data_IF_402974764163
#
_entry.id   IF_402974764163
#
_cell.length_a   1.000
_cell.length_b   1.000
_cell.length_c   1.000
_cell.angle_alpha   90.00
_cell.angle_beta   90.00
_cell.angle_gamma   90.00
#
_symmetry.space_group_name_H-M   'P 1'
#
loop_
_entity.id
_entity.type
_entity.pdbx_description
1 polymer ?
#
# COMPACT_ATOMS: atom_id res chain seq x y z
N UNK A 1 -40.32 -49.38 37.28
CA UNK A 1 -40.70 -49.21 35.83
C UNK A 1 -41.52 -48.03 35.48
N UNK A 2 -42.64 -47.66 35.86
CA UNK A 2 -43.36 -46.67 34.99
C UNK A 2 -42.70 -45.44 35.45
N UNK A 3 -42.81 -45.25 37.02
CA UNK A 3 -41.86 -43.64 36.99
C UNK A 3 -40.11 -43.75 36.64
N UNK A 4 -39.51 -44.51 36.63
CA UNK A 4 -38.11 -44.82 36.14
C UNK A 4 -38.42 -44.22 34.41
N UNK A 5 -39.09 -45.04 33.75
CA UNK A 5 -39.65 -44.15 32.33
C UNK A 5 -39.85 -43.01 32.49
N UNK A 6 -40.57 -42.48 33.43
CA UNK A 6 -40.78 -40.90 33.15
C UNK A 6 -39.70 -40.05 33.73
N UNK A 7 -38.73 -40.62 34.56
CA UNK A 7 -36.97 -39.69 34.77
C UNK A 7 -36.49 -39.90 33.97
N UNK A 8 -36.29 -41.17 32.51
CA UNK A 8 -35.40 -41.07 31.83
C UNK A 8 -36.31 -40.01 30.50
N UNK A 9 -37.40 -39.82 30.57
CA UNK A 9 -38.02 -39.05 29.54
C UNK A 9 -38.04 -37.64 30.13
N UNK A 10 -37.26 -37.07 31.32
CA UNK A 10 -37.53 -36.15 31.89
C UNK A 10 -36.20 -35.61 31.53
N UNK A 11 -34.78 -36.81 31.63
CA UNK A 11 -33.66 -36.15 31.55
C UNK A 11 -33.13 -35.90 30.30
N UNK A 12 -33.81 -36.79 29.09
CA UNK A 12 -33.90 -36.77 27.89
C UNK A 12 -34.45 -35.34 27.07
N UNK A 13 -35.51 -35.48 27.82
CA UNK A 13 -35.85 -33.66 27.09
C UNK A 13 -35.30 -32.63 27.44
N UNK A 14 -34.52 -32.49 28.92
CA UNK A 14 -33.42 -31.55 29.56
C UNK A 14 -32.06 -31.91 28.34
N UNK A 15 -31.88 -33.04 28.10
CA UNK A 15 -30.87 -33.12 27.55
C UNK A 15 -30.75 -32.50 26.07
N UNK A 16 -32.13 -32.39 25.54
CA UNK A 16 -32.16 -32.17 24.34
C UNK A 16 -32.70 -30.86 23.88
N UNK A 17 -33.18 -30.13 25.18
CA UNK A 17 -33.37 -28.93 25.31
C UNK A 17 -32.03 -28.12 25.16
N UNK A 18 -31.33 -28.53 26.02
CA UNK A 18 -29.63 -27.67 26.08
C UNK A 18 -28.91 -28.25 24.80
N UNK A 19 -28.98 -29.01 24.30
CA UNK A 19 -28.85 -29.57 22.72
C UNK A 19 -28.91 -28.53 21.86
N UNK A 20 -29.99 -27.62 21.78
CA UNK A 20 -30.59 -27.07 21.08
C UNK A 20 -30.45 -25.47 21.41
N UNK A 21 -30.22 -25.27 22.87
CA UNK A 21 -29.50 -24.11 23.37
C UNK A 21 -28.13 -23.75 22.31
N UNK A 22 -27.06 -24.73 22.36
CA UNK A 22 -25.93 -24.86 22.23
C UNK A 22 -25.83 -24.26 20.92
N UNK A 23 -26.47 -25.18 20.61
CA UNK A 23 -26.92 -25.01 18.39
C UNK A 23 -27.17 -23.79 18.52
N UNK A 24 -28.12 -23.19 19.04
CA UNK A 24 -28.95 -21.53 18.74
C UNK A 24 -27.55 -21.11 19.47
N UNK A 25 -26.91 -21.10 20.48
CA UNK A 25 -25.87 -20.12 20.53
C UNK A 25 -24.79 -19.92 19.64
N UNK A 26 -24.47 -21.48 19.27
CA UNK A 26 -23.37 -21.41 17.74
C UNK A 26 -23.35 -20.24 17.08
N UNK A 27 -25.01 -21.23 16.33
CA UNK A 27 -25.47 -20.52 15.30
C UNK A 27 -25.69 -18.79 15.43
N UNK A 28 -25.77 -18.21 16.69
CA UNK A 28 -25.59 -16.60 16.83
C UNK A 28 -24.07 -16.28 16.37
N UNK A 29 -23.26 -16.80 17.27
CA UNK A 29 -21.86 -16.32 17.33
C UNK A 29 -21.34 -16.33 16.07
N UNK A 30 -21.49 -17.63 15.41
CA UNK A 30 -20.97 -17.75 13.45
C UNK A 30 -21.33 -16.70 12.98
N UNK A 31 -23.05 -16.50 13.38
CA UNK A 31 -23.61 -15.00 12.66
C UNK A 31 -22.59 -14.11 13.08
N UNK A 32 -22.43 -13.60 14.22
CA UNK A 32 -22.19 -12.81 14.49
C UNK A 32 -20.48 -12.37 13.84
N UNK A 33 -19.86 -13.48 13.79
CA UNK A 33 -18.55 -13.46 13.09
C UNK A 33 -18.92 -13.68 11.54
N UNK A 34 -19.52 -13.96 10.84
CA UNK A 34 -19.44 -13.76 9.65
C UNK A 34 -19.96 -11.98 9.04
N UNK A 35 -21.06 -11.67 10.26
CA UNK A 35 -21.59 -10.28 9.98
C UNK A 35 -20.26 -9.28 9.87
N UNK A 36 -19.12 -9.87 11.06
CA UNK A 36 -18.02 -8.78 11.33
C UNK A 36 -17.17 -8.89 9.66
N UNK A 37 -17.35 -9.75 9.26
CA UNK A 37 -16.17 -10.34 8.23
C UNK A 37 -17.31 -9.56 6.69
N UNK A 38 -18.08 -9.61 6.81
CA UNK A 38 -18.93 -8.68 5.36
C UNK A 38 -18.35 -7.12 5.96
N UNK A 39 -18.99 -6.49 6.85
CA UNK A 39 -18.58 -5.06 7.03
C UNK A 39 -16.89 -5.24 6.96
N UNK A 40 -15.63 -5.79 7.18
CA UNK A 40 -14.92 -5.70 6.85
C UNK A 40 -14.65 -5.83 5.23
N UNK A 41 -15.11 -6.11 5.07
CA UNK A 41 -14.82 -6.73 3.16
C UNK A 41 -15.35 -5.69 2.78
N UNK A 42 -16.20 -4.85 2.84
CA UNK A 42 -17.03 -3.71 2.60
C UNK A 42 -16.15 -2.53 2.91
N UNK A 43 -15.40 -2.47 4.04
CA UNK A 43 -14.34 -1.15 4.27
C UNK A 43 -13.20 -1.64 3.51
N UNK A 44 -13.16 -2.60 3.15
CA UNK A 44 -11.80 -3.18 1.96
C UNK A 44 -11.78 -2.52 0.80
N UNK A 45 -13.29 -2.73 0.23
CA UNK A 45 -13.80 -2.56 -0.59
C UNK A 45 -14.16 -0.77 -0.96
N UNK A 46 -14.25 -0.13 -0.19
CA UNK A 46 -14.34 1.48 -0.14
C UNK A 46 -13.09 2.09 -0.47
N UNK A 47 -12.22 1.36 0.83
CA UNK A 47 -10.66 1.32 0.65
C UNK A 47 -9.85 1.45 -0.80
N UNK A 48 -10.64 0.50 -1.00
CA UNK A 48 -9.94 -0.17 -2.47
C UNK A 48 -10.24 1.49 -3.80
N UNK A 49 -11.52 1.76 -3.33
CA UNK A 49 -12.14 2.45 -4.13
C UNK A 49 -11.90 4.03 -4.21
N UNK A 50 -11.52 3.95 -3.27
CA UNK A 50 -11.02 5.61 -2.69
C UNK A 50 -9.63 5.56 -3.15
N UNK A 51 -8.92 4.47 -3.57
CA UNK A 51 -7.28 4.35 -3.86
C UNK A 51 -7.45 4.18 -4.95
N UNK A 52 -8.69 4.02 -5.90
CA UNK A 52 -8.45 4.38 -7.36
C UNK A 52 -9.15 5.57 -7.92
N UNK A 53 -9.51 6.26 -7.25
CA UNK A 53 -9.96 7.59 -7.23
C UNK A 53 -8.68 8.58 -7.02
N UNK A 54 -8.32 8.01 -6.45
CA UNK A 54 -7.21 8.81 -5.96
C UNK A 54 -5.95 8.64 -7.35
N UNK A 55 -5.88 7.51 -7.81
CA UNK A 55 -4.65 7.50 -8.60
C UNK A 55 -5.41 7.87 -10.03
N UNK A 56 -6.52 7.73 -10.67
CA UNK A 56 -6.92 8.53 -11.67
C UNK A 56 -7.22 10.17 -11.29
N UNK A 57 -7.45 10.49 -10.22
CA UNK A 57 -7.18 12.19 -10.21
C UNK A 57 -5.64 12.41 -10.44
N UNK A 58 -4.55 11.88 -10.10
CA UNK A 58 -3.33 12.05 -9.70
C UNK A 58 -2.92 11.99 -11.71
N UNK A 59 -3.60 10.83 -12.22
CA UNK A 59 -3.38 10.69 -13.83
C UNK A 59 -3.61 11.84 -14.41
N UNK A 60 -4.94 12.14 -14.16
CA UNK A 60 -5.70 13.20 -14.97
C UNK A 60 -4.95 14.87 -14.56
N UNK A 61 -4.50 15.18 -13.77
CA UNK A 61 -3.87 16.09 -13.59
C UNK A 61 -2.51 16.22 -14.05
N UNK A 62 -1.94 14.90 -13.87
CA UNK A 62 -0.69 15.16 -14.33
C UNK A 62 -0.72 15.19 -16.05
N UNK A 63 -1.81 14.19 -16.72
CA UNK A 63 -2.22 14.74 -17.73
C UNK A 63 -2.53 15.84 -18.38
N UNK A 64 -3.86 16.66 -17.52
CA UNK A 64 -4.38 18.09 -18.06
C UNK A 64 -2.81 19.13 -17.92
N UNK A 65 -2.23 19.14 -17.15
CA UNK A 65 -1.31 19.96 -18.05
C UNK A 65 -0.76 20.43 -19.06
N UNK A 66 -1.35 19.57 -19.91
CA UNK A 66 -0.84 19.32 -21.71
C UNK A 66 -1.95 19.60 -22.52
N UNK A 67 -3.45 20.31 -22.34
CA UNK A 67 -4.05 19.78 -23.24
C UNK A 67 -4.48 21.87 -23.48
N UNK A 68 -3.35 22.33 -23.79
CA UNK A 68 -3.75 23.38 -24.80
C UNK A 68 -2.42 23.61 -25.76
N UNK A 69 -1.76 22.60 -25.97
CA UNK A 69 -1.08 22.96 -27.25
C UNK A 69 -0.69 21.43 -28.29
N UNK A 70 -1.08 20.83 -29.26
CA UNK A 70 -1.03 19.64 -29.57
C UNK A 70 -0.19 19.59 -31.32
N UNK A 71 1.09 20.69 -30.56
CA UNK A 71 2.69 20.73 -31.65
C UNK A 71 3.61 20.89 -30.91
N UNK A 72 3.54 20.85 -29.93
CA UNK A 72 4.83 20.93 -29.54
C UNK A 72 5.42 19.72 -28.50
N UNK A 73 5.48 18.44 -29.04
CA UNK A 73 6.29 17.27 -28.65
C UNK A 73 7.17 17.58 -28.85
N UNK A 74 8.59 18.31 -28.45
CA UNK A 74 9.97 18.46 -28.47
C UNK A 74 10.69 18.93 -27.44
N UNK A 75 9.84 18.48 -25.80
CA UNK A 75 10.85 18.78 -24.86
C UNK A 75 10.30 18.25 -24.11
N UNK A 76 10.56 16.74 -23.73
CA UNK A 76 10.35 16.14 -22.33
C UNK A 76 10.22 16.89 -20.81
N UNK A 77 9.32 16.86 -19.97
CA UNK A 77 9.54 17.83 -18.91
C UNK A 77 10.42 17.29 -18.40
N UNK A 78 11.41 17.90 -17.74
CA UNK A 78 13.08 18.24 -18.03
C UNK A 78 13.48 16.14 -17.16
N UNK A 79 14.38 15.58 -17.64
CA UNK A 79 15.64 15.01 -17.45
C UNK A 79 16.27 15.56 -16.41
N UNK A 80 16.28 14.89 -14.74
CA UNK A 80 16.90 15.87 -14.02
C UNK A 80 18.13 15.22 -13.94
N UNK A 81 19.30 15.75 -13.96
CA UNK A 81 20.38 14.57 -13.53
C UNK A 81 21.20 14.84 -12.38
N UNK A 82 20.86 13.69 -11.48
CA UNK A 82 21.74 13.52 -10.44
C UNK A 82 22.98 12.55 -10.09
N UNK A 83 23.66 13.33 -9.67
CA UNK A 83 25.71 12.74 -9.64
C UNK A 83 25.12 11.78 -8.02
N UNK A 84 25.73 10.83 -7.97
CA UNK A 84 26.10 9.58 -6.95
C UNK A 84 26.13 10.32 -5.45
N UNK A 85 26.47 11.64 -5.36
CA UNK A 85 26.92 11.76 -3.98
C UNK A 85 25.44 12.80 -4.00
N UNK A 86 25.11 13.51 -4.22
CA UNK A 86 23.63 14.12 -4.33
C UNK A 86 22.63 13.20 -4.00
N UNK A 87 22.33 12.30 -4.52
CA UNK A 87 21.30 11.23 -4.44
C UNK A 87 21.61 10.79 -2.81
N UNK A 88 23.09 10.03 -2.40
CA UNK A 88 23.59 9.81 -1.23
C UNK A 88 23.00 10.14 -0.27
N UNK A 89 23.62 12.21 -0.45
CA UNK A 89 23.38 13.03 0.84
C UNK A 89 21.75 12.98 0.90
N UNK A 90 21.30 13.02 -0.27
CA UNK A 90 19.47 13.10 0.23
C UNK A 90 18.92 11.37 0.41
N UNK A 91 19.55 10.53 0.93
CA UNK A 91 19.21 9.17 1.05
C UNK A 91 18.75 8.71 0.27
N UNK A 92 18.22 9.01 -0.72
CA UNK A 92 17.79 8.13 -2.33
C UNK A 92 18.58 6.70 -2.24
N UNK A 93 19.73 6.97 -2.18
CA UNK A 93 20.63 5.43 -2.63
C UNK A 93 21.07 4.98 -0.85
N UNK A 94 20.62 3.36 -0.81
CA UNK A 94 20.57 2.73 0.52
C UNK A 94 21.71 2.20 0.39
N UNK A 95 21.82 1.16 -0.71
CA UNK A 95 22.89 0.19 -1.08
C UNK A 95 23.55 0.96 -2.52
N UNK A 96 24.68 0.11 -2.90
CA UNK A 96 25.47 0.33 -3.88
C UNK A 96 26.14 -1.24 -3.89
N UNK A 97 25.60 -1.85 -4.78
CA UNK A 97 26.34 -3.45 -5.29
C UNK A 97 27.10 -3.28 -6.17
N UNK A 98 28.01 -3.38 -6.09
CA UNK A 98 28.92 -3.83 -7.48
C UNK A 98 29.58 -2.79 -7.86
N UNK A 99 29.33 -1.35 -7.62
CA UNK A 99 30.25 -0.21 -8.00
C UNK A 99 30.81 -0.32 -7.01
N UNK A 100 32.46 -0.11 -7.92
CA UNK A 100 33.81 0.32 -7.13
C UNK A 100 33.81 1.84 -6.85
N UNK A 101 34.07 2.38 -5.67
CA UNK A 101 33.93 3.55 -4.74
C UNK A 101 34.68 4.69 -5.67
N UNK A 102 35.92 4.44 -6.40
CA UNK A 102 36.52 5.36 -7.52
C UNK A 102 35.70 5.66 -8.54
N UNK A 103 34.48 4.45 -8.74
CA UNK A 103 33.32 4.92 -9.97
C UNK A 103 32.35 5.85 -10.11
N UNK A 104 32.21 5.89 -8.32
CA UNK A 104 31.01 6.36 -7.90
C UNK A 104 30.54 7.98 -8.68
N UNK A 105 31.69 8.57 -8.28
CA UNK A 105 31.90 10.11 -8.51
C UNK A 105 32.25 10.18 -10.59
N UNK A 106 31.73 9.25 -11.27
CA UNK A 106 31.62 9.11 -12.69
C UNK A 106 30.24 8.80 -13.21
N UNK A 107 29.76 8.46 -12.42
CA UNK A 107 28.00 7.77 -12.21
C UNK A 107 26.70 9.23 -12.16
N UNK A 108 26.29 9.33 -13.00
CA UNK A 108 24.89 10.16 -13.37
C UNK A 108 23.70 9.52 -13.45
N UNK A 109 22.57 9.85 -12.46
CA UNK A 109 21.17 9.46 -12.50
C UNK A 109 20.85 10.23 -12.90
N UNK A 110 19.52 9.72 -13.82
CA UNK A 110 19.28 10.32 -14.76
C UNK A 110 16.96 10.30 -14.32
N UNK A 111 16.96 10.86 -13.84
CA UNK A 111 15.12 10.75 -13.71
C UNK A 111 14.73 11.60 -14.85
N UNK A 112 13.59 10.68 -15.50
CA UNK A 112 12.60 11.43 -16.47
C UNK A 112 11.47 10.75 -16.42
N UNK A 113 10.29 11.62 -16.82
CA UNK A 113 8.85 11.57 -16.97
C UNK A 113 8.67 11.43 -18.28
N UNK A 114 8.15 9.46 -18.48
CA UNK A 114 8.41 9.45 -19.56
C UNK A 114 6.57 9.05 -20.19
N UNK A 115 5.92 9.26 -19.08
CA UNK A 115 4.04 9.53 -19.22
C UNK A 115 3.80 9.49 -17.96
N UNK A 116 2.37 10.40 -18.05
CA UNK A 116 1.78 10.38 -16.32
C UNK A 116 1.80 9.33 -15.91
N UNK A 117 2.72 9.28 -14.73
CA UNK A 117 2.43 8.34 -13.83
C UNK A 117 3.61 7.08 -13.79
N UNK A 118 4.37 7.35 -15.02
CA UNK A 118 5.52 6.69 -15.73
C UNK A 118 6.62 7.70 -15.52
N UNK A 119 7.75 7.05 -14.47
CA UNK A 119 9.19 7.35 -14.72
C UNK A 119 9.91 6.63 -15.03
N UNK A 120 11.18 7.16 -15.50
CA UNK A 120 12.31 6.32 -15.79
C UNK A 120 13.30 6.57 -15.06
N UNK A 121 14.39 5.83 -14.19
CA UNK A 121 15.67 6.09 -13.69
C UNK A 121 16.24 5.53 -14.47
N UNK A 122 17.23 5.72 -15.00
CA UNK A 122 18.49 5.94 -15.89
C UNK A 122 19.86 5.97 -15.26
N UNK A 123 20.73 4.85 -15.21
CA UNK A 123 22.23 5.32 -14.56
C UNK A 123 23.06 5.52 -16.08
N UNK A 124 23.81 6.35 -15.80
CA UNK A 124 24.91 6.78 -16.83
C UNK A 124 26.32 6.90 -16.35
N UNK A 125 26.88 6.30 -17.45
CA UNK A 125 28.59 6.95 -16.83
C UNK A 125 28.79 8.16 -17.56
N UNK A 126 29.79 8.87 -16.68
CA UNK A 126 30.00 9.99 -17.46
C UNK A 126 30.83 10.09 -18.76
N UNK A 127 29.62 10.38 -20.26
CA UNK A 127 29.57 10.61 -21.37
C UNK A 127 29.20 9.19 -22.03
N UNK A 128 29.41 8.13 -21.76
CA UNK A 128 28.22 7.05 -22.03
C UNK A 128 26.96 7.35 -22.07
N UNK A 129 25.86 6.42 -23.07
CA UNK A 129 24.78 5.84 -23.05
C UNK A 129 24.52 5.19 -22.07
N UNK A 130 23.46 5.50 -21.21
CA UNK A 130 22.66 4.87 -20.14
C UNK A 130 23.11 3.28 -19.93
N UNK A 131 23.66 2.60 -19.39
CA UNK A 131 24.02 1.35 -19.11
C UNK A 131 22.84 0.40 -18.44
N UNK A 132 22.04 1.13 -17.37
CA UNK A 132 20.23 0.67 -16.86
C UNK A 132 19.61 1.62 -17.10
N UNK A 133 18.27 1.31 -17.65
CA UNK A 133 17.48 1.80 -17.80
C UNK A 133 16.11 1.34 -16.88
N UNK A 134 15.82 1.61 -15.71
CA UNK A 134 14.04 1.18 -15.47
C UNK A 134 13.09 2.27 -15.89
N UNK A 135 12.05 1.66 -15.66
CA UNK A 135 10.75 2.50 -15.73
C UNK A 135 9.99 1.67 -14.27
N UNK A 136 9.44 2.87 -14.30
CA UNK A 136 9.06 2.44 -12.62
C UNK A 136 7.33 3.13 -12.52
N UNK A 137 6.15 2.86 -12.25
CA UNK A 137 4.93 3.07 -12.09
C UNK A 137 4.95 3.36 -11.01
N UNK A 138 4.43 5.03 -10.85
CA UNK A 138 3.24 5.38 -9.83
C UNK A 138 2.98 4.45 -8.67
N UNK A 139 2.17 3.76 -9.06
CA UNK A 139 1.29 2.72 -8.45
C UNK A 139 2.35 1.77 -7.98
N UNK A 140 3.18 1.30 -8.63
CA UNK A 140 4.47 0.51 -8.10
C UNK A 140 4.91 1.05 -6.66
N UNK A 141 5.37 2.69 -6.95
CA UNK A 141 6.35 3.11 -6.38
C UNK A 141 5.52 3.31 -4.84
N UNK A 142 3.90 3.82 -5.09
CA UNK A 142 3.00 3.81 -3.94
C UNK A 142 2.68 2.62 -2.63
N UNK A 143 2.40 1.31 -3.56
CA UNK A 143 2.42 0.14 -3.00
C UNK A 143 3.72 -0.36 -2.63
N UNK A 144 4.99 0.34 -2.84
CA UNK A 144 6.35 -0.32 -2.08
C UNK A 144 6.80 0.51 -1.07
N UNK A 145 5.74 1.81 -1.14
CA UNK A 145 5.88 2.79 -0.31
C UNK A 145 5.11 2.17 1.27
N UNK A 146 4.21 1.73 1.03
CA UNK A 146 3.23 0.92 2.17
C UNK A 146 3.81 -0.29 2.70
N UNK A 147 4.80 -1.02 2.43
CA UNK A 147 5.55 -2.33 2.80
C UNK A 147 6.59 -1.46 4.02
N UNK A 148 7.00 -2.46 4.98
CA UNK A 148 8.20 -2.38 6.02
C UNK A 148 8.63 -1.90 5.76
N UNK A 149 9.39 -2.47 4.47
CA UNK A 149 10.82 -1.85 4.01
C UNK A 149 10.72 -1.52 2.32
N UNK A 150 10.62 -0.22 2.17
CA UNK A 150 10.36 0.12 0.60
C UNK A 150 11.53 0.65 -0.20
N UNK A 151 11.73 -0.48 -0.52
CA UNK A 151 13.14 -0.69 -1.17
C UNK A 151 12.90 -0.43 -3.01
N UNK A 152 13.50 -0.09 -3.67
CA UNK A 152 13.58 -0.25 -5.15
C UNK A 152 14.84 -0.77 -5.64
N UNK A 153 14.96 -2.17 -6.15
CA UNK A 153 16.25 -2.26 -6.49
C UNK A 153 16.30 -2.21 -8.20
N UNK A 154 17.48 -1.55 -8.27
CA UNK A 154 18.17 -1.30 -10.10
C UNK A 154 19.25 -2.17 -10.18
N UNK A 155 19.41 -3.38 -9.60
CA UNK A 155 20.59 -4.49 -9.84
C UNK A 155 21.48 -3.77 -8.77
N UNK A 156 22.12 -2.67 -9.24
CA UNK A 156 23.29 -2.36 -8.87
C UNK A 156 23.30 -1.42 -7.93
N UNK A 157 21.98 -1.00 -7.34
CA UNK A 157 21.59 0.22 -6.60
C UNK A 157 20.55 -0.04 -6.18
N UNK A 158 20.61 0.18 -4.61
CA UNK A 158 19.43 0.05 -3.92
C UNK A 158 18.67 1.30 -3.74
N UNK A 159 17.89 1.87 -3.91
CA UNK A 159 16.57 3.36 -3.67
C UNK A 159 15.74 2.90 -2.53
N UNK A 160 15.46 4.28 -1.99
CA UNK A 160 14.77 4.24 -0.98
C UNK A 160 13.70 4.87 -1.50
N UNK A 161 12.40 3.69 -1.67
CA UNK A 161 10.96 4.54 -2.75
C UNK A 161 10.24 5.75 -1.79
N UNK A 162 10.48 5.92 -0.63
CA UNK A 162 9.72 6.65 -0.06
C UNK A 162 10.45 8.64 -0.41
N UNK A 163 11.96 8.30 -0.42
CA UNK A 163 13.08 9.53 -0.37
C UNK A 163 12.66 9.45 -2.04
N UNK A 164 12.80 8.54 -3.20
CA UNK A 164 12.42 8.47 -4.40
C UNK A 164 11.79 9.31 -4.93
N UNK A 165 10.94 8.93 -4.27
CA UNK A 165 8.93 9.19 -4.68
C UNK A 165 8.69 10.62 -4.26
N UNK A 166 9.88 10.90 -3.04
CA UNK A 166 9.48 12.36 -2.66
C UNK A 166 10.06 13.36 -3.45
N UNK A 167 11.20 12.93 -4.11
CA UNK A 167 12.48 13.96 -5.47
C UNK A 167 11.34 13.74 -6.49
N UNK A 168 10.94 12.08 -6.93
CA UNK A 168 10.14 12.60 -8.65
C UNK A 168 9.12 13.58 -8.09
N UNK A 169 7.89 13.46 -6.86
CA UNK A 169 7.15 14.60 -6.67
C UNK A 169 8.03 15.81 -7.02
N UNK A 170 8.82 16.38 -5.77
CA UNK A 170 9.57 17.67 -6.13
C UNK A 170 9.87 18.09 -7.29
N UNK A 171 9.95 16.83 -8.26
CA UNK A 171 10.59 17.57 -9.60
C UNK A 171 9.47 17.70 -10.49
N UNK A 172 9.17 16.83 -10.32
CA UNK A 172 7.87 16.58 -11.66
C UNK A 172 5.91 16.63 -11.21
N UNK A 173 5.70 16.83 -9.86
CA UNK A 173 4.99 16.81 -9.67
C UNK A 173 4.36 18.37 -8.04
N UNK A 174 4.04 19.50 -9.00
CA UNK A 174 3.66 21.06 -8.19
C UNK A 174 3.04 20.77 -6.81
N UNK A 175 3.52 21.47 -5.70
CA UNK A 175 2.77 21.22 -4.59
C UNK A 175 1.55 21.15 -4.62
N UNK A 176 0.63 21.84 -5.50
CA UNK A 176 -0.80 21.66 -4.94
C UNK A 176 -1.29 20.69 -6.37
N UNK A 177 -0.97 19.84 -6.28
CA UNK A 177 -0.90 18.58 -7.25
C UNK A 177 -1.02 17.22 -6.48
N UNK A 178 -0.80 17.30 -5.17
CA UNK A 178 -1.42 15.89 -4.56
C UNK A 178 -2.56 16.40 -3.58
N UNK A 179 -3.94 15.70 -4.63
CA UNK A 179 -4.93 15.45 -3.70
C UNK A 179 -4.63 14.84 -2.19
N UNK A 180 -5.38 15.25 -0.98
CA UNK A 180 -5.12 14.86 0.50
C UNK A 180 -5.35 12.80 -0.31
N UNK A 181 -3.73 12.69 0.05
CA UNK A 181 -4.16 11.16 0.35
C UNK A 181 -5.57 10.79 1.06
N UNK A 182 -5.99 9.38 0.86
CA UNK A 182 -6.43 8.77 1.96
C UNK A 182 -5.72 8.02 2.70
N UNK A 183 -5.53 9.14 3.71
CA UNK A 183 -4.86 7.90 5.10
C UNK A 183 -6.12 8.82 5.77
N UNK A 184 -6.34 7.82 6.97
CA UNK A 184 -6.62 7.91 8.28
C UNK A 184 -7.72 8.65 9.05
N UNK A 185 -9.14 8.44 8.11
CA UNK A 185 -10.20 8.51 8.98
C UNK A 185 -10.71 7.17 9.67
N UNK A 186 -10.28 5.95 9.03
CA UNK A 186 -10.79 4.72 8.96
C UNK A 186 -9.44 4.14 9.82
N UNK A 187 -8.06 4.20 9.77
CA UNK A 187 -7.02 3.68 10.40
C UNK A 187 -7.21 3.49 11.18
N UNK A 188 -8.30 3.63 12.59
CA UNK A 188 -8.64 3.53 13.83
C UNK A 188 -9.48 1.82 13.78
N UNK A 189 -8.91 1.06 13.58
CA UNK A 189 -9.65 -0.60 14.02
C UNK A 189 -8.29 -0.99 15.37
N UNK A 190 -8.33 -0.03 16.22
CA UNK A 190 -8.32 -0.39 17.39
C UNK A 190 -9.83 -0.20 18.19
N UNK A 191 -10.18 -1.63 17.91
CA UNK A 191 -11.04 -2.35 18.88
C UNK A 191 -11.88 -3.48 18.61
N UNK A 192 -11.02 -4.45 18.33
CA UNK A 192 -11.56 -5.66 18.15
C UNK A 192 -11.77 -5.76 20.27
N UNK A 193 -12.67 -5.33 20.66
CA UNK A 193 -13.07 -5.64 21.74
C UNK A 193 -13.22 -7.30 22.29
N UNK A 194 -12.64 -8.09 22.67
CA UNK A 194 -12.07 -9.38 23.12
C UNK A 194 -13.53 -9.15 24.20
N UNK A 195 -14.55 -8.88 23.75
CA UNK A 195 -16.01 -9.72 24.65
C UNK A 195 -15.98 -11.18 25.34
N UNK A 196 -14.74 -11.40 25.69
CA UNK A 196 -14.25 -12.75 26.26
C UNK A 196 -13.17 -12.71 27.50
N UNK A 197 -13.80 -12.05 28.80
CA UNK A 197 -14.01 -12.11 29.41
C UNK A 197 -14.77 -11.56 30.50
N UNK A 198 -16.07 -11.93 31.27
CA UNK A 198 -16.05 -11.44 32.33
C UNK A 198 -16.86 -12.80 33.16
N UNK A 199 -16.10 -13.57 33.76
CA UNK A 199 -16.24 -14.60 34.74
C UNK A 199 -17.45 -13.78 35.85
N UNK A 200 -18.69 -13.81 35.93
CA UNK A 200 -19.34 -13.34 37.09
C UNK A 200 -19.62 -14.59 37.94
N UNK A 201 -18.69 -14.74 38.60
CA UNK A 201 -18.95 -15.56 40.15
C UNK A 201 -19.24 -14.47 40.84
N UNK A 202 -20.61 -14.80 41.34
CA UNK A 202 -21.38 -14.36 42.57
C UNK A 202 -22.30 -14.93 42.66
N UNK A 203 -22.81 -16.20 44.04
CA UNK A 203 -23.66 -15.97 44.70
C UNK A 203 -24.83 -17.69 44.23
#
# INVERSE_FOLDING_TARGET
>A
MVVELYAELRTTFQDRERLLQEAEFQLRSLRGVYETMIEHTDTLMEQLDAYREYLDAVRAKVGQSHTNSMYLFRKPRGSHRFTHTQLEKDGVIIETRGIPQSKRGSINYTLQCTGPGVFTIAISYKGQKAFLEKVVRLEDLLEIQHLQEPVIDLEHVVLNARRTLMVLSRLFMRRESMPARPISRHFNTATIQNKGATAKSLD
#
